data_IF_844684053376
#
_entry.id   IF_844684053376
#
_cell.length_a   1.000
_cell.length_b   1.000
_cell.length_c   1.000
_cell.angle_alpha   90.00
_cell.angle_beta   90.00
_cell.angle_gamma   90.00
#
_symmetry.space_group_name_H-M   'P 1'
#
loop_
_entity.id
_entity.type
_entity.pdbx_description
1 polymer ?
#
# COMPACT_ATOMS: atom_id res chain seq x y z
N UNK A 1 -6.97 17.41 17.29
CA UNK A 1 -6.13 16.96 16.34
C UNK A 1 -5.43 18.31 15.60
N UNK A 2 -4.95 18.83 15.77
CA UNK A 2 -5.03 19.79 15.02
C UNK A 2 -3.80 19.76 13.52
N UNK A 3 -4.64 20.38 12.57
CA UNK A 3 -4.01 19.56 11.43
C UNK A 3 -3.14 20.87 10.98
N UNK A 4 -1.86 20.24 10.38
CA UNK A 4 -0.28 21.00 10.66
C UNK A 4 0.03 21.07 9.20
N UNK A 5 0.89 21.60 8.51
CA UNK A 5 1.96 21.40 7.11
C UNK A 5 2.49 20.28 7.23
N UNK A 6 2.75 19.54 8.66
CA UNK A 6 3.50 18.35 8.53
C UNK A 6 2.62 17.30 8.30
N UNK A 7 1.26 16.94 9.02
CA UNK A 7 0.58 16.47 8.63
C UNK A 7 0.35 15.58 6.64
N UNK A 8 -0.28 17.10 6.39
CA UNK A 8 -0.03 16.69 4.86
C UNK A 8 1.01 16.86 4.19
N UNK A 9 2.45 17.08 4.90
CA UNK A 9 3.43 16.72 3.74
C UNK A 9 3.66 15.28 4.35
N UNK A 10 3.25 14.53 5.65
CA UNK A 10 3.61 12.99 5.94
C UNK A 10 2.31 12.55 4.82
N UNK A 11 0.98 13.18 5.12
CA UNK A 11 0.21 12.11 3.65
C UNK A 11 0.45 12.09 2.41
N UNK A 12 1.56 13.07 2.24
CA UNK A 12 1.38 13.21 0.68
C UNK A 12 2.73 12.21 0.20
N UNK A 13 3.78 12.09 0.93
CA UNK A 13 5.19 11.24 1.13
C UNK A 13 4.28 9.66 1.34
N UNK A 14 3.79 9.48 2.14
CA UNK A 14 3.29 8.24 2.19
C UNK A 14 2.62 7.69 1.03
N UNK A 15 1.99 8.58 0.57
CA UNK A 15 0.77 8.42 -0.66
C UNK A 15 1.94 8.18 -2.06
N UNK A 16 2.94 8.78 -2.21
CA UNK A 16 3.84 8.46 -3.07
C UNK A 16 4.52 7.22 -3.18
N UNK A 17 5.04 7.04 -1.33
CA UNK A 17 5.19 5.55 -1.04
C UNK A 17 4.59 4.31 -1.86
N UNK A 18 3.29 4.24 -1.07
CA UNK A 18 2.19 3.75 -1.44
C UNK A 18 1.96 3.28 -3.06
N UNK A 19 1.75 4.63 -3.83
CA UNK A 19 2.15 4.69 -5.56
C UNK A 19 3.44 3.20 -5.46
N UNK A 20 4.55 3.93 -5.46
CA UNK A 20 5.98 2.57 -5.68
C UNK A 20 5.53 1.37 -5.00
N UNK A 21 5.32 0.98 -3.90
CA UNK A 21 4.88 -0.26 -4.17
C UNK A 21 3.79 -0.98 -4.30
N UNK A 22 2.50 -0.17 -4.56
CA UNK A 22 1.44 -0.63 -5.35
C UNK A 22 2.21 -1.05 -6.67
N UNK A 23 3.18 -0.16 -7.52
CA UNK A 23 3.82 -0.46 -8.61
C UNK A 23 4.81 -1.84 -8.86
N UNK A 24 5.34 -1.92 -7.43
CA UNK A 24 6.68 -2.60 -7.38
C UNK A 24 5.87 -4.16 -7.58
N UNK A 25 4.81 -3.96 -6.83
CA UNK A 25 3.94 -5.46 -6.65
C UNK A 25 3.49 -5.90 -7.79
N UNK A 26 2.74 -4.67 -8.68
CA UNK A 26 1.91 -5.07 -9.52
C UNK A 26 3.02 -5.38 -10.88
N UNK A 27 4.29 -5.04 -10.61
CA UNK A 27 5.29 -5.16 -12.10
C UNK A 27 5.93 -6.66 -11.38
N UNK A 28 6.58 -6.87 -10.46
CA UNK A 28 7.14 -8.41 -9.97
C UNK A 28 6.33 -9.45 -9.09
N UNK A 29 5.05 -8.80 -8.19
CA UNK A 29 4.56 -10.13 -7.71
C UNK A 29 3.09 -10.92 -8.27
N UNK A 30 2.99 -9.51 -8.54
CA UNK A 30 1.29 -9.92 -9.26
C UNK A 30 1.70 -11.20 -10.61
N UNK A 31 2.75 -11.01 -11.32
CA UNK A 31 2.79 -12.29 -12.38
C UNK A 31 2.99 -13.51 -11.90
N UNK A 32 4.44 -13.80 -11.14
CA UNK A 32 4.27 -14.77 -10.01
C UNK A 32 3.12 -15.38 -9.20
N UNK A 33 2.16 -14.33 -8.58
CA UNK A 33 0.87 -14.94 -8.01
C UNK A 33 -0.18 -15.40 -9.00
N UNK A 34 -0.35 -14.96 -10.09
CA UNK A 34 -0.67 -15.05 -11.13
C UNK A 34 -0.82 -16.45 -11.73
N UNK A 35 0.78 -16.78 -11.94
CA UNK A 35 0.93 -18.09 -12.23
C UNK A 35 0.61 -19.25 -11.79
N UNK A 36 0.64 -18.78 -10.47
CA UNK A 36 0.59 -19.66 -9.24
C UNK A 36 -1.52 -20.52 -9.45
N UNK A 37 -1.77 -19.29 -9.65
CA UNK A 37 -2.85 -19.34 -9.03
C UNK A 37 -3.94 -20.44 -10.17
N UNK A 38 -3.18 -19.35 -11.95
CA UNK A 38 -3.72 -20.18 -12.85
C UNK A 38 -3.17 -21.52 -12.49
N UNK A 39 -2.29 -21.88 -11.86
CA UNK A 39 -1.89 -23.63 -11.80
C UNK A 39 -2.45 -24.24 -10.85
N UNK A 40 -3.29 -23.68 -10.11
CA UNK A 40 -3.97 -24.22 -9.10
C UNK A 40 -5.08 -24.42 -9.28
N UNK A 41 -5.73 -23.76 -10.09
CA UNK A 41 -7.46 -23.98 -10.85
C UNK A 41 -7.09 -25.36 -11.29
N UNK A 42 -5.76 -25.52 -12.29
CA UNK A 42 -5.71 -27.07 -12.83
C UNK A 42 -5.40 -28.48 -12.22
N UNK A 43 -5.01 -28.24 -11.03
CA UNK A 43 -4.93 -28.83 -9.71
C UNK A 43 -6.12 -29.27 -9.12
N UNK A 44 -7.00 -28.14 -8.85
CA UNK A 44 -8.26 -28.48 -8.34
C UNK A 44 -7.95 -27.94 -6.53
N UNK A 45 -6.95 -27.02 -6.65
CA UNK A 45 -6.66 -26.72 -5.59
C UNK A 45 -7.05 -25.02 -5.35
N UNK A 46 -7.78 -24.37 -4.09
CA UNK A 46 -8.16 -23.18 -3.74
C UNK A 46 -6.82 -22.58 -3.65
N UNK A 47 -6.20 -21.77 -4.35
CA UNK A 47 -5.01 -20.81 -4.32
C UNK A 47 -5.94 -19.75 -3.71
N UNK A 48 -5.39 -18.53 -3.13
CA UNK A 48 -5.58 -17.30 -3.03
C UNK A 48 -5.57 -16.84 -4.30
N UNK A 49 -6.56 -15.74 -4.70
CA UNK A 49 -6.99 -15.00 -5.14
C UNK A 49 -6.13 -13.55 -5.40
N UNK A 50 -5.13 -13.79 -6.85
CA UNK A 50 -4.19 -12.96 -6.87
C UNK A 50 -5.06 -11.18 -6.95
N UNK A 51 -5.98 -11.25 -7.44
CA UNK A 51 -6.98 -9.89 -7.66
C UNK A 51 -7.54 -9.58 -6.12
N UNK A 52 -7.73 -10.24 -5.66
CA UNK A 52 -8.37 -9.47 -4.00
C UNK A 52 -6.84 -9.15 -3.46
N UNK A 53 -5.56 -10.00 -3.17
CA UNK A 53 -4.50 -9.47 -2.85
C UNK A 53 -3.94 -8.33 -3.32
N UNK A 54 -4.45 -8.10 -4.59
CA UNK A 54 -4.07 -6.70 -5.50
C UNK A 54 -4.61 -5.34 -4.43
N UNK A 55 -6.08 -6.13 -4.25
CA UNK A 55 -6.98 -4.79 -4.40
C UNK A 55 -6.68 -4.47 -2.66
N UNK A 56 -5.91 -5.45 -2.20
CA UNK A 56 -6.14 -5.01 -0.86
C UNK A 56 -4.24 -4.23 -0.29
N UNK A 57 -3.32 -4.78 -1.26
CA UNK A 57 -2.35 -3.65 -1.56
C UNK A 57 -2.92 -2.13 -1.85
N UNK A 58 -3.53 -2.37 -2.86
CA UNK A 58 -3.90 -0.92 -3.14
C UNK A 58 -4.74 -0.14 -1.85
N UNK A 59 -5.81 -0.94 -1.35
CA UNK A 59 -6.42 -0.11 -0.27
C UNK A 59 -5.45 0.31 0.53
N UNK A 60 -4.20 -0.74 1.17
CA UNK A 60 -3.46 -0.07 1.90
C UNK A 60 -2.52 0.93 1.78
N UNK A 61 -1.79 0.74 0.39
CA UNK A 61 -1.06 1.88 0.03
C UNK A 61 -1.80 3.49 -0.16
N UNK A 62 -2.89 3.30 -0.67
CA UNK A 62 -3.54 4.78 -1.31
C UNK A 62 -4.38 5.34 -0.46
N UNK A 63 -4.95 4.43 1.00
CA UNK A 63 -6.16 4.73 2.10
C UNK A 63 -5.11 4.56 3.33
N UNK A 64 -4.96 3.44 3.42
CA UNK A 64 -4.90 3.32 4.67
C UNK A 64 -3.01 3.98 5.09
N UNK A 65 -2.33 3.97 4.48
CA UNK A 65 -0.59 4.57 4.81
C UNK A 65 -1.09 6.28 4.34
N UNK A 66 -1.64 7.13 3.73
CA UNK A 66 -1.78 8.34 3.50
C UNK A 66 -2.16 8.55 4.76
N UNK A 67 -4.02 7.97 5.00
CA UNK A 67 -4.50 8.55 6.15
C UNK A 67 -3.75 8.56 7.58
N UNK A 68 -2.85 6.93 7.73
CA UNK A 68 -2.07 7.07 9.17
C UNK A 68 -1.30 8.47 9.10
N UNK A 69 -0.44 8.46 8.04
CA UNK A 69 0.40 9.27 8.08
C UNK A 69 -0.12 10.71 8.35
N UNK A 70 -1.30 11.15 7.91
CA UNK A 70 -1.75 12.32 8.10
C UNK A 70 -2.04 12.42 9.39
N UNK A 71 -2.35 11.53 10.05
CA UNK A 71 -3.17 11.60 11.74
C UNK A 71 -2.39 11.91 12.70
N UNK A 72 -0.64 10.80 12.27
CA UNK A 72 0.22 10.66 13.35
C UNK A 72 1.65 11.62 12.09
N UNK A 73 1.54 12.28 11.13
CA UNK A 73 2.68 12.78 10.63
C UNK A 73 3.57 14.15 11.79
N UNK A 74 2.34 14.83 11.94
CA UNK A 74 2.65 16.29 13.23
C UNK A 74 3.87 15.31 13.73
N UNK A 75 3.04 14.25 14.80
CA UNK A 75 3.78 13.89 15.82
C UNK A 75 5.43 13.62 15.32
N UNK A 76 5.29 12.75 14.50
CA UNK A 76 6.98 12.23 14.05
C UNK A 76 7.69 13.40 13.36
N UNK A 77 6.81 13.95 12.22
CA UNK A 77 7.79 14.75 11.17
C UNK A 77 8.37 16.19 12.05
N UNK A 78 7.31 16.88 13.10
CA UNK A 78 7.73 17.59 13.50
C UNK A 78 9.12 18.24 14.05
N UNK A 79 9.24 17.01 15.79
CA UNK A 79 10.31 16.87 16.37
C UNK A 79 11.79 16.48 15.06
N UNK A 80 11.70 16.13 14.05
CA UNK A 80 12.62 15.68 13.11
C UNK A 80 12.85 16.55 12.29
N UNK A 81 12.15 17.76 12.20
CA UNK A 81 12.23 18.83 11.01
C UNK A 81 12.07 20.67 11.58
N UNK A 82 11.75 20.19 13.27
CA UNK A 82 11.50 21.44 13.69
C UNK A 82 11.45 21.57 14.88
#
# INVERSE_FOLDING_TARGET
MEITFYSFLAAVVMLALGVMEAAIYQRFVYPVHRKRHEKAKLTGTQGRDPSILLAIIKLAAFIVMPVLAFMFGDMILRPLLG
#
